data_IF_843109249467
#
_entry.id   IF_843109249467
#
_cell.length_a   1.000
_cell.length_b   1.000
_cell.length_c   1.000
_cell.angle_alpha   90.00
_cell.angle_beta   90.00
_cell.angle_gamma   90.00
#
_symmetry.space_group_name_H-M   'P 1'
#
loop_
_entity.id
_entity.type
_entity.pdbx_description
1 polymer ?
#
# COMPACT_ATOMS: atom_id res chain seq x y z
N UNK A 1 16.25 12.07 8.70
CA UNK A 1 15.45 11.79 9.50
C UNK A 1 14.04 12.61 9.28
N UNK A 2 13.92 14.08 8.95
CA UNK A 2 13.20 14.66 8.84
C UNK A 2 12.65 14.72 7.57
N UNK A 3 13.79 14.91 6.46
CA UNK A 3 13.07 14.47 4.99
C UNK A 3 11.79 13.07 4.91
N UNK A 4 12.65 11.97 5.64
CA UNK A 4 11.66 10.63 5.47
C UNK A 4 10.28 10.92 6.27
N UNK A 5 10.12 11.51 7.32
CA UNK A 5 9.03 11.80 7.85
C UNK A 5 8.10 13.01 6.42
N UNK A 6 8.72 13.92 6.27
CA UNK A 6 7.73 14.70 5.31
C UNK A 6 7.66 13.67 4.03
N UNK A 7 8.29 12.15 3.57
CA UNK A 7 7.88 11.56 2.52
C UNK A 7 6.78 11.12 3.23
N UNK A 8 6.26 10.43 4.18
CA UNK A 8 5.76 9.49 4.98
C UNK A 8 4.25 10.80 5.11
N UNK A 9 4.73 11.71 5.12
CA UNK A 9 3.14 12.52 5.30
C UNK A 9 2.92 13.16 4.02
N UNK A 10 3.61 13.36 3.25
CA UNK A 10 3.18 13.33 1.76
C UNK A 10 2.49 12.56 1.31
N UNK A 11 2.41 11.21 1.43
CA UNK A 11 1.52 9.77 1.06
C UNK A 11 0.32 10.44 1.52
N UNK A 12 -0.19 11.02 2.32
CA UNK A 12 -1.52 10.99 2.92
C UNK A 12 -2.19 12.38 2.42
N UNK A 13 -1.43 13.03 1.43
CA UNK A 13 -2.04 14.45 1.23
C UNK A 13 -2.29 15.53 2.16
N UNK A 14 -1.37 15.57 2.93
CA UNK A 14 -1.78 16.64 4.32
C UNK A 14 -1.11 17.92 3.54
N UNK A 15 -1.86 18.70 4.66
CA UNK A 15 -1.45 20.48 4.52
C UNK A 15 -0.26 20.72 5.55
N UNK A 16 0.74 21.22 4.88
CA UNK A 16 2.02 21.72 5.59
C UNK A 16 1.67 23.48 6.40
N UNK A 17 1.89 23.33 7.47
CA UNK A 17 2.30 25.02 8.41
C UNK A 17 3.81 25.04 8.73
N UNK A 18 4.82 25.96 8.20
CA UNK A 18 5.90 26.15 8.62
C UNK A 18 5.72 26.97 9.30
N UNK A 19 6.47 26.84 10.76
CA UNK A 19 6.66 28.04 11.88
C UNK A 19 7.80 28.57 12.50
N UNK A 20 8.73 29.20 12.79
CA UNK A 20 9.51 29.91 13.47
C UNK A 20 10.65 30.76 13.03
N UNK A 21 12.21 30.72 13.45
CA UNK A 21 12.69 31.60 13.39
C UNK A 21 13.14 31.83 11.59
N UNK A 22 13.14 32.91 11.16
CA UNK A 22 13.20 33.00 9.90
C UNK A 22 15.20 32.56 9.64
N UNK A 23 15.50 32.09 8.93
CA UNK A 23 17.17 32.31 8.95
C UNK A 23 17.73 32.31 7.52
N UNK A 24 16.82 32.93 6.39
CA UNK A 24 17.14 33.31 5.19
C UNK A 24 16.65 34.64 5.12
N UNK A 25 17.64 35.77 5.24
CA UNK A 25 17.88 36.84 5.23
C UNK A 25 17.11 37.53 3.88
N UNK A 26 17.40 36.74 2.93
CA UNK A 26 16.98 37.28 1.57
C UNK A 26 15.83 36.74 0.82
N UNK A 27 15.09 35.33 1.19
CA UNK A 27 13.99 34.68 0.48
C UNK A 27 13.16 34.50 1.43
N UNK A 28 13.24 34.92 2.53
CA UNK A 28 12.18 34.50 3.83
C UNK A 28 12.00 33.21 3.55
N UNK A 29 10.49 33.04 4.01
CA UNK A 29 9.51 31.81 3.75
C UNK A 29 9.65 30.81 2.61
N UNK A 30 10.25 31.45 1.14
CA UNK A 30 10.37 30.97 0.00
C UNK A 30 10.86 29.99 -0.79
N UNK A 31 12.14 30.47 0.62
CA UNK A 31 13.16 28.79 -0.08
C UNK A 31 12.67 27.68 0.84
N UNK A 32 12.08 27.65 1.87
CA UNK A 32 11.58 26.16 3.00
C UNK A 32 10.20 25.96 1.47
N UNK A 33 9.28 26.46 1.30
CA UNK A 33 8.00 26.06 0.52
C UNK A 33 8.89 25.56 -0.94
N UNK A 34 9.80 25.82 -1.57
CA UNK A 34 10.74 26.06 -2.70
C UNK A 34 11.67 23.93 -2.60
N UNK A 35 11.73 23.86 -1.01
CA UNK A 35 12.38 23.00 -0.53
C UNK A 35 11.12 21.68 -0.27
N UNK A 36 10.57 21.79 0.28
CA UNK A 36 9.24 21.32 0.19
C UNK A 36 8.35 20.58 -1.21
N UNK A 37 8.57 21.75 -2.24
CA UNK A 37 7.78 21.30 -3.49
C UNK A 37 9.35 20.20 -3.84
N UNK A 38 10.19 20.55 -4.05
CA UNK A 38 11.56 19.66 -4.20
C UNK A 38 11.34 18.47 -3.46
N UNK A 39 11.44 18.07 -2.36
CA UNK A 39 10.69 17.17 -2.07
C UNK A 39 9.32 16.24 -2.16
N UNK A 40 8.40 17.57 -2.47
CA UNK A 40 6.89 16.49 -3.30
C UNK A 40 7.62 15.96 -4.66
N UNK A 41 8.06 16.76 -5.52
CA UNK A 41 8.55 15.92 -6.98
C UNK A 41 9.50 14.56 -6.85
N UNK A 42 10.45 14.86 -5.66
CA UNK A 42 11.41 13.62 -5.70
C UNK A 42 10.83 12.05 -4.33
N UNK A 43 9.75 12.77 -4.25
CA UNK A 43 8.97 11.62 -3.65
C UNK A 43 8.69 10.22 -4.17
N UNK A 44 9.47 8.88 -3.62
CA UNK A 44 9.52 7.64 -4.34
C UNK A 44 8.12 7.35 -4.43
N UNK A 45 7.81 6.91 -6.42
CA UNK A 45 6.76 6.92 -6.49
C UNK A 45 6.07 5.27 -6.02
N UNK A 46 4.36 5.18 -5.32
CA UNK A 46 4.05 4.49 -5.06
C UNK A 46 3.97 3.10 -5.29
N UNK A 47 4.24 1.50 -5.05
CA UNK A 47 4.18 0.15 -5.42
C UNK A 47 3.16 0.74 -6.26
N UNK A 48 2.97 -0.90 -6.74
CA UNK A 48 1.61 -1.37 -7.38
C UNK A 48 0.25 -1.47 -6.11
N UNK A 49 0.98 -1.85 -4.71
CA UNK A 49 -0.22 -2.05 -3.91
C UNK A 49 -0.84 -0.75 -2.76
N UNK A 50 -0.04 -0.31 -3.02
CA UNK A 50 -0.46 1.51 -2.75
C UNK A 50 -0.98 2.07 -3.75
N UNK A 51 -0.89 1.83 -4.38
CA UNK A 51 -1.80 2.64 -6.23
C UNK A 51 -3.08 1.42 -5.82
N UNK A 52 -3.21 0.06 -5.65
CA UNK A 52 -4.28 -0.44 -6.00
C UNK A 52 -5.44 0.30 -4.74
N UNK A 53 -4.33 0.17 -3.55
CA UNK A 53 -4.82 0.40 -2.13
C UNK A 53 -5.63 1.54 -2.04
N UNK A 54 -4.96 2.73 -2.65
CA UNK A 54 -5.48 3.99 -2.81
C UNK A 54 -6.98 4.70 -2.69
N UNK A 55 -7.32 5.38 -1.63
CA UNK A 55 -8.75 5.32 -1.46
C UNK A 55 -9.58 3.76 -0.32
N UNK A 56 -9.10 3.51 -0.14
CA UNK A 56 -9.89 2.36 0.75
C UNK A 56 -8.90 1.97 2.17
N UNK A 57 -7.71 2.84 2.46
CA UNK A 57 -7.10 3.35 3.69
C UNK A 57 -7.77 3.53 4.75
N UNK A 58 -8.83 4.39 4.71
CA UNK A 58 -9.60 4.14 5.11
C UNK A 58 -11.02 4.07 5.17
N UNK A 59 -11.63 3.12 4.12
CA UNK A 59 -12.59 2.50 4.32
C UNK A 59 -13.33 1.32 4.74
N UNK A 60 -14.23 1.47 5.47
CA UNK A 60 -14.62 0.16 6.67
C UNK A 60 -15.33 -1.11 5.01
N UNK A 61 -14.65 -2.27 4.90
CA UNK A 61 -15.26 -3.18 4.11
C UNK A 61 -16.11 -4.16 4.96
N UNK A 62 -17.51 -4.26 4.74
CA UNK A 62 -18.13 -4.92 4.99
C UNK A 62 -17.58 -6.68 4.64
N UNK A 63 -17.40 -7.82 6.01
CA UNK A 63 -17.21 -9.05 4.91
C UNK A 63 -17.63 -9.59 4.23
N UNK A 64 -17.09 -10.49 3.07
CA UNK A 64 -17.63 -10.94 2.04
C UNK A 64 -18.42 -12.02 1.90
N UNK A 65 -19.73 -12.43 2.00
CA UNK A 65 -20.34 -13.62 1.51
C UNK A 65 -21.18 -14.26 0.57
N UNK A 66 -20.17 -14.91 -0.21
CA UNK A 66 -19.91 -15.44 -1.64
C UNK A 66 -20.89 -17.05 -1.28
N UNK A 67 -21.38 -17.39 -0.36
CA UNK A 67 -22.62 -18.33 -0.16
C UNK A 67 -23.95 -17.15 -0.87
N UNK A 68 -23.91 -16.33 -0.60
CA UNK A 68 -24.95 -15.33 -0.74
C UNK A 68 -24.96 -14.60 -1.86
N UNK A 69 -24.04 -14.07 -1.82
CA UNK A 69 -23.81 -13.13 -3.21
C UNK A 69 -22.83 -13.56 -3.92
N UNK A 70 -23.16 -13.25 -5.57
CA UNK A 70 -22.29 -13.41 -6.41
C UNK A 70 -20.80 -12.82 -6.54
N UNK A 71 -19.67 -12.81 -6.05
CA UNK A 71 -18.29 -12.05 -6.36
C UNK A 71 -18.25 -11.54 -7.38
N UNK A 72 -18.07 -10.52 -7.68
CA UNK A 72 -17.49 -9.44 -9.09
C UNK A 72 -16.32 -10.15 -9.45
N UNK A 73 -15.52 -10.40 -10.75
CA UNK A 73 -14.24 -10.87 -11.31
C UNK A 73 -13.30 -10.20 -11.03
N UNK A 74 -13.54 -8.65 -10.22
CA UNK A 74 -11.97 -8.09 -9.74
C UNK A 74 -11.67 -8.58 -8.60
N UNK A 75 -13.19 -9.35 -7.51
CA UNK A 75 -12.39 -9.77 -6.18
C UNK A 75 -11.93 -11.11 -6.32
N UNK A 76 -12.15 -11.94 -7.13
CA UNK A 76 -11.27 -13.24 -7.76
C UNK A 76 -9.67 -12.93 -8.28
N UNK A 77 -9.54 -11.84 -8.98
CA UNK A 77 -8.94 -11.19 -9.44
C UNK A 77 -7.41 -11.04 -8.49
N UNK A 78 -8.22 -10.12 -7.54
CA UNK A 78 -7.55 -9.86 -6.29
C UNK A 78 -7.15 -11.14 -5.29
N UNK A 79 -8.22 -11.93 -5.29
CA UNK A 79 -7.69 -12.97 -4.41
C UNK A 79 -6.64 -14.00 -5.20
N UNK A 80 -6.52 -14.10 -6.82
CA UNK A 80 -5.54 -14.62 -7.18
C UNK A 80 -4.22 -13.96 -7.18
N UNK A 81 -3.96 -13.11 -7.12
CA UNK A 81 -2.59 -12.16 -6.41
C UNK A 81 -2.08 -12.84 -5.45
N UNK A 82 -2.51 -13.57 -4.77
CA UNK A 82 -1.92 -14.13 -3.32
C UNK A 82 -1.34 -15.53 -3.47
N UNK A 83 -0.06 -15.36 -4.16
CA UNK A 83 0.66 -16.83 -4.51
C UNK A 83 1.27 -17.75 -3.10
N UNK A 84 0.98 -17.41 -1.98
CA UNK A 84 1.68 -17.96 -0.78
C UNK A 84 0.10 -18.69 -0.39
N UNK A 85 -1.25 -18.24 -0.69
CA UNK A 85 -2.90 -18.99 -0.38
C UNK A 85 -1.90 -19.94 -1.29
N UNK A 86 -1.81 -20.13 -2.64
CA UNK A 86 -2.38 -21.34 -3.74
C UNK A 86 -1.02 -21.99 -3.62
N UNK A 87 0.36 -21.85 -3.11
CA UNK A 87 1.43 -22.18 -2.88
C UNK A 87 1.27 -23.46 -1.96
N UNK A 88 0.12 -23.08 -0.70
CA UNK A 88 0.32 -23.44 0.57
C UNK A 88 -0.72 -24.72 0.54
N UNK A 89 -2.08 -24.65 -0.58
CA UNK A 89 -3.02 -25.09 -1.23
C UNK A 89 -2.46 -26.74 -1.64
N UNK A 90 -1.57 -26.33 -2.74
CA UNK A 90 -0.84 -27.14 -3.37
C UNK A 90 0.02 -27.92 -3.11
N UNK A 91 0.67 -27.47 -1.80
CA UNK A 91 1.50 -28.64 -0.55
C UNK A 91 0.65 -29.28 -0.12
N UNK A 92 -0.43 -29.22 0.57
CA UNK A 92 -1.37 -29.64 1.14
C UNK A 92 -1.92 -30.65 0.60
N UNK A 93 -1.82 -30.38 -0.98
CA UNK A 93 -3.53 -31.36 -1.79
C UNK A 93 -1.70 -32.54 -2.04
N UNK A 94 -0.86 -32.27 -2.63
CA UNK A 94 0.60 -33.04 -2.69
C UNK A 94 0.55 -33.93 -1.19
N UNK A 95 1.00 -33.33 -0.20
CA UNK A 95 1.23 -34.26 1.22
C UNK A 95 -0.31 -35.37 1.34
N UNK A 96 -1.33 -34.81 0.84
CA UNK A 96 -2.84 -35.81 0.68
C UNK A 96 -2.45 -36.81 0.16
N UNK A 97 -2.23 -36.69 -0.88
CA UNK A 97 -2.09 -37.25 -2.38
C UNK A 97 -0.82 -38.38 -1.58
N UNK A 98 0.64 -38.15 -1.31
CA UNK A 98 1.35 -38.79 -0.67
C UNK A 98 0.65 -39.85 0.31
N UNK A 99 -0.13 -39.64 1.51
CA UNK A 99 -0.48 -40.29 2.31
C UNK A 99 -1.40 -41.36 1.52
N UNK A 100 -2.42 -40.52 0.83
CA UNK A 100 -3.18 -42.10 0.51
C UNK A 100 -2.67 -42.74 -0.55
N UNK A 101 -2.07 -42.80 -1.45
CA UNK A 101 -1.53 -43.54 -2.36
C UNK A 101 -0.19 -44.61 -1.18
N UNK A 102 -0.92 -45.98 -1.13
CA UNK A 102 -0.07 -47.44 -0.95
C UNK A 102 1.20 -46.97 -1.47
N UNK A 103 2.37 -47.44 -0.78
CA UNK A 103 3.63 -48.01 -1.62
C UNK A 103 3.49 -49.51 -1.90
N UNK A 104 3.76 -49.94 -3.34
CA UNK A 104 3.72 -51.37 -3.81
C UNK A 104 4.34 -51.71 -3.36
#
# INVERSE_FOLDING_TARGET
MHQRLIFRLLKLEVQFIITGTNHHSEKEFCSYLQYLEYLSQNRPPPNAYELFAKGYEDYLQSPLQPLMDNLESQTYEVFEKDPIKYSQYQQAIYKCLLDRVPEE
#
